data_IF_262017886164
#
_entry.id   IF_262017886164
#
_cell.length_a   1.000
_cell.length_b   1.000
_cell.length_c   1.000
_cell.angle_alpha   90.00
_cell.angle_beta   90.00
_cell.angle_gamma   90.00
#
_symmetry.space_group_name_H-M   'P 1'
#
loop_
_entity.id
_entity.type
_entity.pdbx_description
1 polymer ?
#
# COMPACT_ATOMS: atom_id res chain seq x y z
N UNK A 1 -17.61 3.28 -28.29
CA UNK A 1 -16.17 3.10 -27.96
C UNK A 1 -15.86 1.66 -27.54
N UNK A 2 -14.72 0.68 -28.45
CA UNK A 2 -14.43 -0.04 -27.35
C UNK A 2 -13.10 -0.16 -27.29
N UNK A 3 -13.42 0.55 -25.84
CA UNK A 3 -12.15 0.39 -24.80
C UNK A 3 -11.18 -1.01 -25.28
N UNK A 4 -10.48 -1.19 -25.81
CA UNK A 4 -9.26 -2.07 -25.93
C UNK A 4 -7.95 -1.78 -24.70
N UNK A 5 -8.01 -2.65 -24.08
CA UNK A 5 -7.47 -2.19 -22.95
C UNK A 5 -5.86 -2.37 -23.22
N UNK A 6 -5.01 -1.02 -22.41
CA UNK A 6 -4.13 -0.92 -23.36
C UNK A 6 -2.95 -2.01 -23.19
N UNK A 7 -1.97 -2.43 -23.83
CA UNK A 7 -0.98 -3.72 -23.45
C UNK A 7 -0.21 -3.51 -22.42
N UNK A 8 0.30 -4.50 -21.38
CA UNK A 8 1.02 -4.62 -20.52
C UNK A 8 2.23 -3.78 -20.30
N UNK A 9 2.95 -3.46 -21.46
CA UNK A 9 3.97 -2.57 -21.10
C UNK A 9 3.43 -1.10 -20.91
N UNK A 10 2.18 -0.49 -21.62
CA UNK A 10 2.20 0.91 -21.11
C UNK A 10 1.32 1.21 -19.37
N UNK A 11 2.27 1.95 -19.39
CA UNK A 11 1.68 2.42 -17.73
C UNK A 11 0.38 2.78 -17.83
N UNK A 12 -1.20 2.68 -17.16
CA UNK A 12 -2.09 3.64 -17.02
C UNK A 12 -1.90 4.50 -17.20
N UNK A 13 -2.95 5.33 -18.10
CA UNK A 13 -3.14 6.83 -17.55
C UNK A 13 -3.20 7.42 -16.57
N UNK A 14 -2.58 9.00 -16.76
CA UNK A 14 -2.64 9.73 -15.28
C UNK A 14 -4.11 9.61 -14.42
N UNK A 15 -5.11 9.67 -15.23
CA UNK A 15 -6.61 9.80 -14.99
C UNK A 15 -6.78 8.59 -14.40
N UNK A 16 -6.69 7.33 -14.65
CA UNK A 16 -6.76 6.08 -14.08
C UNK A 16 -6.32 5.89 -12.32
N UNK A 17 -5.01 6.61 -12.26
CA UNK A 17 -4.79 7.18 -10.89
C UNK A 17 -4.47 8.14 -10.05
N UNK A 18 -5.10 8.57 -10.67
CA UNK A 18 -6.03 9.65 -10.16
C UNK A 18 -7.46 8.85 -9.07
N UNK A 19 -8.13 8.55 -10.17
CA UNK A 19 -9.80 7.67 -9.68
C UNK A 19 -9.01 6.81 -8.51
N UNK A 20 -7.98 6.00 -8.71
CA UNK A 20 -7.57 4.85 -7.56
C UNK A 20 -7.17 5.50 -6.53
N UNK A 21 -6.40 6.54 -6.37
CA UNK A 21 -6.80 7.53 -5.19
C UNK A 21 -7.48 8.59 -4.14
N UNK A 22 -8.80 8.84 -5.44
CA UNK A 22 -10.08 9.24 -4.81
C UNK A 22 -10.76 8.28 -4.13
N UNK A 23 -11.06 6.66 -5.11
CA UNK A 23 -11.59 5.40 -4.83
C UNK A 23 -10.93 5.00 -3.29
N UNK A 24 -9.72 5.51 -2.75
CA UNK A 24 -8.74 4.91 -1.97
C UNK A 24 -9.26 5.36 -0.43
N UNK A 25 -9.63 7.08 -0.70
CA UNK A 25 -9.74 7.96 0.16
C UNK A 25 -11.24 8.14 0.82
N UNK A 26 -12.35 7.74 -0.28
CA UNK A 26 -13.98 7.12 -0.46
C UNK A 26 -13.93 5.84 0.43
N UNK A 27 -13.27 5.19 0.54
CA UNK A 27 -13.25 3.82 0.92
C UNK A 27 -13.95 3.21 2.36
N UNK A 28 -14.70 2.50 2.76
CA UNK A 28 -14.41 1.68 3.77
C UNK A 28 -13.76 1.90 5.12
N UNK A 29 -13.64 1.98 6.22
CA UNK A 29 -12.47 1.56 7.25
C UNK A 29 -12.14 0.12 7.27
N UNK A 30 -13.27 -0.79 6.89
CA UNK A 30 -12.79 -2.22 6.53
C UNK A 30 -11.73 -2.62 5.65
N UNK A 31 -11.48 -1.71 4.38
CA UNK A 31 -10.68 -1.54 3.78
C UNK A 31 -8.77 -1.22 3.99
N UNK A 32 -9.24 -0.72 5.59
CA UNK A 32 -7.90 -0.59 5.83
C UNK A 32 -6.74 -2.39 5.91
N UNK A 33 -5.93 -1.63 5.34
CA UNK A 33 -4.70 -3.13 4.67
C UNK A 33 -4.85 -3.81 4.02
N UNK A 34 -5.70 -3.67 3.09
CA UNK A 34 -6.06 -3.96 2.05
C UNK A 34 -5.55 -3.31 0.45
N UNK A 35 -5.30 -3.75 -0.48
CA UNK A 35 -4.56 -3.10 -1.78
C UNK A 35 -5.56 -2.98 -2.90
N UNK A 36 -5.67 -1.72 -3.34
CA UNK A 36 -6.58 -0.62 -3.86
C UNK A 36 -5.94 -0.82 -5.55
N UNK A 37 -6.20 -1.75 -6.20
CA UNK A 37 -5.84 -2.31 -7.62
C UNK A 37 -7.16 -1.93 -8.61
N UNK A 38 -6.93 -1.31 -9.84
CA UNK A 38 -7.72 -0.94 -10.71
C UNK A 38 -8.92 -0.44 -10.25
N UNK A 39 -9.34 0.60 -9.19
CA UNK A 39 -10.32 1.08 -7.98
C UNK A 39 -10.80 -0.30 -7.57
N UNK A 40 -10.55 -0.97 -7.39
CA UNK A 40 -11.22 -2.14 -6.37
C UNK A 40 -10.28 -2.39 -5.44
N UNK A 41 -10.70 -2.81 -3.90
CA UNK A 41 -10.40 -3.20 -2.87
C UNK A 41 -10.18 -4.34 -3.27
N UNK A 42 -8.57 -4.81 -2.86
CA UNK A 42 -8.62 -6.94 -3.17
C UNK A 42 -7.77 -6.96 -2.05
N UNK A 43 -7.91 -8.32 -1.48
CA UNK A 43 -7.21 -8.62 -0.12
C UNK A 43 -5.49 -9.06 -0.38
N UNK A 44 -4.49 -8.71 0.54
CA UNK A 44 -3.48 -9.18 0.50
C UNK A 44 -3.35 -10.55 0.15
N UNK A 45 -2.01 -10.83 -0.55
CA UNK A 45 -1.63 -12.46 -1.06
C UNK A 45 -1.44 -12.85 0.62
N UNK A 46 -1.90 -14.38 0.75
CA UNK A 46 -1.95 -15.07 1.57
C UNK A 46 -0.36 -15.32 2.77
N UNK A 47 0.78 -14.68 1.98
CA UNK A 47 1.68 -14.76 2.23
C UNK A 47 2.13 -13.38 3.53
N UNK A 48 1.67 -12.08 3.72
CA UNK A 48 1.17 -11.00 3.54
C UNK A 48 0.55 -11.37 5.45
N UNK A 49 -0.37 -12.05 5.29
CA UNK A 49 -1.40 -12.21 6.48
C UNK A 49 -1.40 -13.21 7.40
N UNK A 50 -0.08 -14.19 6.87
CA UNK A 50 -0.28 -15.27 7.56
C UNK A 50 1.31 -15.25 8.67
N UNK A 51 1.25 -15.80 9.55
CA UNK A 51 2.46 -15.96 10.89
C UNK A 51 3.32 -15.30 10.73
N UNK A 52 4.04 -16.05 9.62
CA UNK A 52 5.57 -15.60 9.03
C UNK A 52 5.55 -14.43 8.33
N UNK A 53 4.61 -14.21 7.39
CA UNK A 53 4.27 -12.94 6.91
C UNK A 53 4.59 -11.12 7.79
N UNK A 54 3.32 -11.74 8.79
CA UNK A 54 3.29 -10.79 10.30
C UNK A 54 4.60 -10.82 10.63
N UNK A 55 5.49 -11.99 11.10
CA UNK A 55 7.21 -12.13 11.38
C UNK A 55 8.03 -11.10 11.01
N UNK A 56 7.71 -11.41 9.46
CA UNK A 56 8.39 -10.69 8.54
C UNK A 56 8.78 -8.78 8.97
N UNK A 57 7.18 -8.34 8.55
CA UNK A 57 6.64 -6.85 8.24
C UNK A 57 7.34 -6.34 9.65
N UNK A 58 7.49 -6.97 10.57
CA UNK A 58 7.64 -6.62 12.16
C UNK A 58 9.18 -6.22 12.22
N UNK A 59 9.97 -7.52 11.77
CA UNK A 59 11.11 -7.48 11.51
C UNK A 59 11.98 -6.34 10.85
N UNK A 60 11.10 -6.22 9.40
CA UNK A 60 11.42 -4.68 8.49
C UNK A 60 11.12 -3.82 8.91
N UNK A 61 10.14 -3.19 9.54
CA UNK A 61 9.69 -2.13 10.05
C UNK A 61 10.40 -1.86 11.33
N UNK A 62 11.01 -2.86 12.34
CA UNK A 62 11.99 -2.34 13.57
C UNK A 62 13.24 -1.88 12.62
N UNK A 63 13.66 -2.48 11.80
CA UNK A 63 15.07 -1.96 11.35
C UNK A 63 15.05 -1.07 10.34
N UNK A 64 13.41 -0.71 10.00
CA UNK A 64 13.56 0.80 9.19
C UNK A 64 13.09 1.75 10.24
N UNK A 65 12.59 1.53 11.36
CA UNK A 65 12.92 2.64 12.07
C UNK A 65 14.16 2.82 12.89
N UNK A 66 14.64 1.77 13.37
CA UNK A 66 16.45 2.10 13.59
C UNK A 66 17.49 2.71 12.51
N UNK A 67 17.23 2.49 11.08
CA UNK A 67 17.62 3.43 10.64
C UNK A 67 17.39 4.58 10.20
N UNK A 68 15.88 4.53 10.49
CA UNK A 68 15.62 6.67 10.14
C UNK A 68 16.45 7.15 11.39
N UNK A 69 15.90 6.42 13.10
CA UNK A 69 16.39 6.96 14.26
C UNK A 69 18.05 7.11 13.92
N UNK A 70 18.92 6.63 13.38
CA UNK A 70 20.14 7.05 13.22
C UNK A 70 20.25 8.31 12.23
N UNK A 71 19.67 8.20 11.42
CA UNK A 71 19.41 9.45 10.59
C UNK A 71 19.17 10.71 10.98
N UNK A 72 17.98 10.49 12.00
CA UNK A 72 17.14 11.58 12.50
C UNK A 72 16.85 11.27 14.01
N UNK A 73 17.43 11.46 14.73
CA UNK A 73 16.95 11.13 16.31
C UNK A 73 15.49 11.96 16.49
N UNK A 74 14.39 10.91 17.45
CA UNK A 74 13.36 11.20 17.29
C UNK A 74 12.47 11.53 16.83
N UNK A 75 12.60 10.74 15.19
CA UNK A 75 11.56 10.43 14.21
C UNK A 75 10.40 9.02 14.48
N UNK A 76 10.98 8.50 15.77
CA UNK A 76 9.76 8.11 16.64
C UNK A 76 9.08 8.06 17.27
N UNK A 77 9.29 9.12 17.69
CA UNK A 77 8.42 9.99 18.97
C UNK A 77 7.42 10.81 18.11
N UNK A 78 7.04 10.75 17.19
CA UNK A 78 6.21 11.32 16.36
C UNK A 78 4.82 11.13 17.53
N UNK A 79 3.97 12.11 17.77
CA UNK A 79 3.16 12.39 19.49
C UNK A 79 1.47 11.74 18.82
N UNK A 80 1.29 10.57 19.67
CA UNK A 80 0.02 10.27 20.27
C UNK A 80 -0.63 11.41 19.69
#
# INVERSE_FOLDING_TARGET
MQSSAPPDFLARNPEMCSYALVTGVLASPDSNGQYMTNCHVREPACHVTNKIGAKILSAVFEELLAKLEAISPDVSIISR
#
